data_IF_245972118344
#
_entry.id   IF_245972118344
#
_cell.length_a   1.000
_cell.length_b   1.000
_cell.length_c   1.000
_cell.angle_alpha   90.00
_cell.angle_beta   90.00
_cell.angle_gamma   90.00
#
_symmetry.space_group_name_H-M   'P 1'
#
loop_
_entity.id
_entity.type
_entity.pdbx_description
1 polymer ?
#
# COMPACT_ATOMS: atom_id res chain seq x y z
N UNK A 1 31.66 20.80 -7.20
CA UNK A 1 32.18 20.89 -8.74
C UNK A 1 31.46 19.62 -9.10
N UNK A 2 31.20 18.87 -10.55
CA UNK A 2 30.87 18.29 -11.54
C UNK A 2 30.84 16.98 -10.81
N UNK A 3 31.93 16.38 -9.87
CA UNK A 3 32.28 15.85 -9.38
C UNK A 3 31.17 15.29 -8.46
N UNK A 4 30.96 16.28 -7.32
CA UNK A 4 30.33 15.86 -6.51
C UNK A 4 29.17 16.18 -6.25
N UNK A 5 28.20 16.48 -8.20
CA UNK A 5 26.84 15.82 -8.10
C UNK A 5 26.40 14.30 -8.53
N UNK A 6 28.06 13.81 -9.73
CA UNK A 6 27.74 12.49 -9.40
C UNK A 6 28.01 11.73 -9.19
N UNK A 7 28.86 11.94 -7.50
CA UNK A 7 28.60 11.06 -6.23
C UNK A 7 27.71 11.23 -5.46
N UNK A 8 26.67 12.74 -5.92
CA UNK A 8 25.58 12.36 -5.02
C UNK A 8 24.49 11.44 -5.99
N UNK A 9 24.62 11.59 -7.43
CA UNK A 9 23.49 10.58 -7.97
C UNK A 9 24.05 9.26 -7.70
N UNK A 10 25.12 9.01 -7.51
CA UNK A 10 25.99 7.34 -7.06
C UNK A 10 25.13 6.72 -5.90
N UNK A 11 25.21 7.61 -5.08
CA UNK A 11 25.16 7.25 -3.55
C UNK A 11 23.79 7.49 -3.39
N UNK A 12 22.72 8.21 -4.32
CA UNK A 12 21.22 8.10 -4.36
C UNK A 12 20.85 6.46 -5.24
N UNK A 13 21.15 6.46 -6.33
CA UNK A 13 21.15 4.72 -6.76
C UNK A 13 21.46 3.74 -5.67
N UNK A 14 22.50 3.66 -5.15
CA UNK A 14 23.13 3.24 -3.92
C UNK A 14 21.68 2.84 -2.92
N UNK A 15 21.52 3.38 -2.75
CA UNK A 15 19.83 3.58 -1.64
C UNK A 15 19.13 2.40 -2.11
N UNK A 16 18.74 2.31 -3.87
CA UNK A 16 17.46 1.90 -4.39
C UNK A 16 18.13 0.68 -4.54
N UNK A 17 19.10 0.22 -4.00
CA UNK A 17 19.38 -1.60 -4.52
C UNK A 17 18.41 -2.83 -3.88
N UNK A 18 17.35 -2.42 -2.70
CA UNK A 18 16.18 -2.90 -2.09
C UNK A 18 15.42 -3.34 -2.66
N UNK A 19 14.52 -1.67 -3.74
CA UNK A 19 13.77 -1.36 -4.39
C UNK A 19 14.17 -2.47 -5.56
N UNK A 20 15.48 -2.40 -6.71
CA UNK A 20 15.46 -2.65 -7.94
C UNK A 20 15.13 -4.43 -7.60
N UNK A 21 15.98 -4.90 -6.74
CA UNK A 21 15.54 -6.57 -5.97
C UNK A 21 14.41 -6.66 -6.16
N UNK A 22 13.16 -5.60 -5.26
CA UNK A 22 11.86 -5.86 -5.59
C UNK A 22 10.68 -5.88 -6.70
N UNK A 23 11.29 -5.52 -6.91
CA UNK A 23 10.64 -4.45 -8.52
C UNK A 23 11.10 -5.60 -9.76
N UNK A 24 12.27 -6.33 -9.55
CA UNK A 24 12.53 -7.48 -10.36
C UNK A 24 11.73 -8.86 -9.82
N UNK A 25 11.68 -9.23 -8.65
CA UNK A 25 10.78 -9.93 -8.33
C UNK A 25 9.34 -9.76 -8.88
N UNK A 26 8.28 -8.78 -8.58
CA UNK A 26 7.54 -8.19 -8.84
C UNK A 26 7.30 -8.61 -10.50
N UNK A 27 8.53 -8.13 -11.08
CA UNK A 27 7.66 -7.71 -12.63
C UNK A 27 8.10 -9.18 -13.33
N UNK A 28 9.29 -10.33 -11.98
CA UNK A 28 8.85 -11.28 -12.66
C UNK A 28 7.14 -12.17 -12.09
N UNK A 29 6.69 -12.05 -11.23
CA UNK A 29 5.54 -12.43 -11.11
C UNK A 29 4.73 -11.77 -11.66
N UNK A 30 4.61 -10.84 -11.99
CA UNK A 30 3.61 -10.18 -12.63
C UNK A 30 3.38 -10.76 -14.44
N UNK A 31 4.58 -11.17 -14.95
CA UNK A 31 5.03 -11.99 -16.23
C UNK A 31 4.54 -13.21 -15.89
N UNK A 32 4.92 -14.36 -14.76
CA UNK A 32 4.46 -15.74 -14.67
C UNK A 32 2.67 -15.42 -14.59
N UNK A 33 2.44 -14.17 -14.05
CA UNK A 33 0.62 -14.11 -13.37
C UNK A 33 -0.08 -14.22 -14.66
N UNK A 34 0.46 -13.55 -15.20
CA UNK A 34 -0.42 -13.47 -17.10
C UNK A 34 -0.37 -14.40 -17.85
N UNK A 35 1.06 -14.89 -17.86
CA UNK A 35 1.19 -16.04 -18.88
C UNK A 35 0.43 -17.65 -18.68
N UNK A 36 0.23 -17.61 -17.30
CA UNK A 36 -0.21 -19.01 -16.86
C UNK A 36 -1.78 -18.81 -16.59
N UNK A 37 -2.66 -17.37 -17.39
CA UNK A 37 -3.58 -16.68 -17.54
C UNK A 37 -4.27 -16.71 -15.80
N UNK A 38 -3.68 -16.99 -14.98
CA UNK A 38 -4.47 -16.99 -13.41
C UNK A 38 -4.89 -15.40 -13.27
N UNK A 39 -3.88 -14.64 -13.67
CA UNK A 39 -4.63 -13.50 -12.75
C UNK A 39 -6.48 -12.85 -13.95
N UNK A 40 -6.14 -13.38 -15.07
CA UNK A 40 -7.48 -13.30 -15.73
C UNK A 40 -8.74 -14.25 -15.02
N UNK A 41 -8.35 -15.83 -14.73
CA UNK A 41 -9.19 -16.07 -13.94
C UNK A 41 -9.59 -15.85 -12.42
N UNK A 42 -8.60 -14.95 -11.80
CA UNK A 42 -8.70 -14.23 -10.22
C UNK A 42 -9.63 -13.21 -10.93
N UNK A 43 -9.59 -12.28 -11.73
CA UNK A 43 -10.18 -10.95 -12.32
C UNK A 43 -11.66 -11.51 -12.52
N UNK A 44 -11.66 -12.05 -13.59
CA UNK A 44 -13.08 -13.03 -14.02
C UNK A 44 -13.68 -13.56 -12.93
N UNK A 45 -13.44 -14.32 -11.76
CA UNK A 45 -13.63 -14.89 -10.59
C UNK A 45 -14.30 -13.83 -9.93
N UNK A 46 -13.69 -13.23 -9.57
CA UNK A 46 -13.53 -11.69 -8.44
C UNK A 46 -14.54 -11.28 -9.31
N UNK A 47 -14.63 -10.76 -10.05
CA UNK A 47 -15.39 -9.96 -10.61
C UNK A 47 -16.81 -10.03 -11.05
N UNK A 48 -16.70 -11.21 -11.41
CA UNK A 48 -18.44 -11.58 -10.80
C UNK A 48 -19.10 -12.12 -9.41
N UNK A 49 -17.98 -12.41 -8.48
CA UNK A 49 -18.16 -12.21 -7.36
C UNK A 49 -19.01 -10.90 -6.68
N UNK A 50 -18.07 -9.80 -7.11
CA UNK A 50 -18.63 -8.49 -7.03
C UNK A 50 -19.96 -8.11 -6.97
N UNK A 51 -20.20 -8.41 -8.22
CA UNK A 51 -21.80 -8.45 -9.31
C UNK A 51 -22.65 -9.07 -8.27
N UNK A 52 -22.57 -10.24 -8.38
CA UNK A 52 -23.70 -10.81 -7.64
C UNK A 52 -23.98 -10.76 -5.84
N UNK A 53 -23.08 -10.10 -5.41
CA UNK A 53 -23.64 -9.64 -3.96
C UNK A 53 -23.63 -8.33 -4.13
N UNK A 54 -24.06 -7.73 -5.60
CA UNK A 54 -24.52 -6.46 -6.10
C UNK A 54 -23.38 -5.23 -5.05
N UNK A 55 -22.22 -5.21 -5.11
CA UNK A 55 -21.24 -4.11 -4.62
C UNK A 55 -20.55 -3.86 -5.91
N UNK A 56 -21.02 -3.16 -6.99
CA UNK A 56 -20.88 -2.44 -8.16
C UNK A 56 -20.48 -0.90 -8.17
N UNK A 57 -21.03 -0.82 -6.57
CA UNK A 57 -21.36 1.07 -6.81
C UNK A 57 -20.21 1.48 -5.77
N UNK A 58 -20.30 2.80 -5.60
CA UNK A 58 -19.24 3.84 -5.02
C UNK A 58 -18.66 3.25 -3.42
N UNK A 59 -19.68 2.12 -3.30
CA UNK A 59 -19.02 1.41 -1.79
C UNK A 59 -18.33 0.33 -1.71
N UNK A 60 -18.19 0.31 -3.29
CA UNK A 60 -16.99 -0.76 -3.59
C UNK A 60 -15.97 -0.40 -3.02
N UNK A 61 -15.27 1.04 -3.13
CA UNK A 61 -14.14 1.58 -3.29
C UNK A 61 -13.84 1.75 -1.57
N UNK A 62 -15.06 1.70 -0.62
CA UNK A 62 -15.39 1.98 0.59
C UNK A 62 -14.32 0.72 1.31
N UNK A 63 -14.70 -0.46 0.92
CA UNK A 63 -13.97 -2.17 0.99
C UNK A 63 -12.83 -1.83 0.57
N UNK A 64 -12.23 -1.60 -0.65
CA UNK A 64 -11.50 -1.72 -1.05
C UNK A 64 -10.16 -0.57 -0.50
N UNK A 65 -10.59 0.31 -0.29
CA UNK A 65 -9.69 1.61 0.90
C UNK A 65 -9.07 0.50 2.22
N UNK A 66 -10.58 -0.05 3.01
CA UNK A 66 -10.39 -0.94 4.03
C UNK A 66 -9.46 -1.88 4.02
N UNK A 67 -9.54 -2.57 3.06
CA UNK A 67 -8.72 -3.80 2.49
C UNK A 67 -7.22 -3.24 2.46
N UNK A 68 -7.42 -2.42 1.34
CA UNK A 68 -5.53 -1.64 1.15
C UNK A 68 -5.07 -1.24 2.78
N UNK A 69 -5.95 -0.56 3.34
CA UNK A 69 -5.71 -0.01 4.73
C UNK A 69 -5.01 -0.72 5.62
N UNK A 70 -5.35 -2.39 5.69
CA UNK A 70 -5.31 -3.59 6.38
C UNK A 70 -4.18 -4.23 6.46
N UNK A 71 -4.31 -4.07 5.46
CA UNK A 71 -2.92 -4.98 4.24
C UNK A 71 -1.34 -4.04 4.52
N UNK A 72 -1.54 -3.01 4.65
CA UNK A 72 -1.10 -1.74 4.82
C UNK A 72 -0.40 -1.98 6.44
N UNK A 73 -0.72 -2.23 7.45
CA UNK A 73 -0.67 -2.99 8.06
C UNK A 73 0.42 -4.02 8.70
N UNK A 74 0.13 -4.94 7.73
CA UNK A 74 1.18 -6.29 7.22
C UNK A 74 2.67 -5.52 6.84
N UNK A 75 2.30 -4.95 5.65
CA UNK A 75 3.09 -4.72 4.60
C UNK A 75 3.45 -3.25 4.57
N UNK A 76 4.20 -2.58 5.45
CA UNK A 76 4.46 -1.17 5.37
C UNK A 76 5.55 -0.60 4.39
N UNK A 77 5.21 -1.06 3.19
CA UNK A 77 5.65 -0.50 1.88
C UNK A 77 5.02 -0.53 0.99
N UNK A 78 4.52 0.89 0.79
CA UNK A 78 3.87 1.38 -0.60
C UNK A 78 4.12 0.90 -1.42
N UNK A 79 5.11 0.47 -2.15
CA UNK A 79 5.53 -0.24 -3.06
C UNK A 79 5.46 -1.36 -3.25
N UNK A 80 5.57 -2.07 -2.42
CA UNK A 80 5.69 -3.57 -2.04
C UNK A 80 4.00 -3.78 -2.27
N UNK A 81 3.73 -3.45 -1.55
CA UNK A 81 1.49 -3.71 -1.44
C UNK A 81 1.44 -3.19 -3.01
N UNK A 82 1.71 -2.50 -3.42
CA UNK A 82 0.65 -2.06 -4.87
C UNK A 82 1.49 -3.09 -5.65
N UNK A 83 2.69 -3.87 -5.38
CA UNK A 83 3.77 -4.96 -6.63
C UNK A 83 2.67 -6.53 -6.50
N UNK A 84 2.20 -6.42 -5.41
CA UNK A 84 1.31 -7.57 -5.15
C UNK A 84 -0.06 -7.19 -5.26
N UNK A 85 -0.70 -6.43 -5.11
CA UNK A 85 -2.09 -6.29 -5.02
C UNK A 85 -2.58 -5.69 -6.45
N UNK A 86 -1.92 -4.73 -7.01
CA UNK A 86 -2.28 -4.02 -8.30
C UNK A 86 -2.61 -5.19 -9.74
N UNK A 87 -1.68 -6.11 -9.61
CA UNK A 87 -1.91 -7.46 -10.85
C UNK A 87 -3.47 -8.64 -10.21
N UNK A 88 -3.88 -8.13 -9.30
CA UNK A 88 -4.59 -9.23 -8.73
C UNK A 88 -6.07 -8.46 -8.71
N UNK A 89 -6.00 -6.80 -8.19
CA UNK A 89 -7.36 -5.92 -7.91
C UNK A 89 -7.41 -5.04 -9.06
N UNK A 90 -6.32 -4.78 -9.77
CA UNK A 90 -7.10 -3.53 -10.69
C UNK A 90 -7.51 -4.27 -12.12
N UNK A 91 -7.36 -5.34 -12.76
CA UNK A 91 -7.91 -5.82 -13.66
C UNK A 91 -9.53 -6.66 -13.33
N UNK A 92 -9.67 -7.35 -11.96
CA UNK A 92 -10.81 -7.49 -11.44
C UNK A 92 -11.86 -6.19 -11.06
N UNK A 93 -11.27 -5.28 -11.02
CA UNK A 93 -11.86 -3.78 -10.48
C UNK A 93 -12.57 -2.91 -12.20
N UNK A 94 -11.50 -3.14 -13.11
CA UNK A 94 -11.88 -2.81 -14.43
C UNK A 94 -12.72 -3.33 -15.19
N UNK A 95 -13.03 -4.42 -15.11
CA UNK A 95 -14.28 -6.01 -15.33
C UNK A 95 -15.64 -5.32 -14.63
N UNK A 96 -15.75 -4.76 -13.83
CA UNK A 96 -17.00 -4.14 -12.59
C UNK A 96 -17.13 -2.89 -13.07
N UNK A 97 -15.88 -2.15 -14.37
CA UNK A 97 -16.46 -1.11 -14.79
C UNK A 97 -15.83 0.31 -13.93
N UNK A 98 -14.96 -0.03 -13.70
CA UNK A 98 -13.84 0.99 -13.02
C UNK A 98 -12.20 1.18 -13.73
N UNK A 99 -12.19 2.79 -13.79
CA UNK A 99 -11.08 3.18 -14.45
C UNK A 99 -9.18 2.85 -13.90
N UNK A 100 -8.45 2.77 -14.04
CA UNK A 100 -7.23 1.72 -13.58
C UNK A 100 -6.67 3.11 -12.51
N UNK A 101 -7.24 4.21 -12.97
CA UNK A 101 -6.80 5.64 -12.31
C UNK A 101 -7.60 6.10 -11.06
N UNK A 102 -8.67 5.38 -11.17
CA UNK A 102 -9.59 5.59 -9.94
C UNK A 102 -9.17 4.15 -8.67
N UNK A 103 -8.79 3.74 -9.22
CA UNK A 103 -9.00 2.00 -8.65
C UNK A 103 -6.95 2.64 -7.30
N UNK A 104 -6.47 2.97 -8.34
CA UNK A 104 -4.60 3.77 -8.22
C UNK A 104 -5.16 4.54 -6.77
N UNK A 105 -6.02 5.72 -7.22
CA UNK A 105 -6.11 6.73 -6.62
C UNK A 105 -6.91 5.82 -5.02
N UNK A 106 -7.68 5.54 -4.81
CA UNK A 106 -8.18 4.81 -3.71
C UNK A 106 -7.10 3.54 -3.38
N UNK A 107 -6.43 3.06 -3.89
CA UNK A 107 -5.64 2.44 -3.36
C UNK A 107 -3.81 3.38 -2.18
N UNK A 108 -3.69 4.65 -2.42
CA UNK A 108 -3.50 5.74 -2.35
C UNK A 108 -4.01 5.91 -0.85
N UNK A 109 -5.35 6.34 -0.83
CA UNK A 109 -6.18 6.80 0.16
C UNK A 109 -5.52 5.33 1.31
N UNK A 110 -5.84 3.82 1.00
CA UNK A 110 -5.87 3.60 1.62
C UNK A 110 -4.72 2.98 2.48
N UNK A 111 -3.90 2.93 1.88
CA UNK A 111 -1.65 3.03 1.87
C UNK A 111 -1.82 4.33 2.94
N UNK A 112 -2.07 5.62 2.74
CA UNK A 112 -1.97 6.66 3.52
C UNK A 112 -2.54 6.50 4.81
N UNK A 113 -3.44 6.67 4.96
CA UNK A 113 -4.28 6.12 6.25
C UNK A 113 -4.05 5.62 7.48
N UNK A 114 -3.49 4.41 7.43
CA UNK A 114 -3.44 3.52 8.51
C UNK A 114 -1.61 3.54 8.86
N UNK A 115 -0.79 4.47 7.95
CA UNK A 115 0.96 4.28 8.14
C UNK A 115 1.16 5.22 9.42
N UNK A 116 0.25 5.90 10.20
CA UNK A 116 0.36 6.25 11.49
C UNK A 116 0.34 5.74 12.54
N UNK A 117 -0.55 4.22 12.08
CA UNK A 117 -1.15 3.14 13.21
C UNK A 117 0.06 1.57 12.69
N UNK A 118 0.44 2.37 11.85
CA UNK A 118 1.66 0.78 11.51
C UNK A 118 2.86 0.30 12.24
N UNK A 119 3.08 -0.42 12.99
CA UNK A 119 4.21 -0.70 13.72
C UNK A 119 5.65 -1.46 12.85
N UNK A 120 4.78 -1.71 11.85
CA UNK A 120 6.12 -2.19 10.60
C UNK A 120 6.64 -1.13 9.35
N UNK A 121 6.34 -0.13 9.68
CA UNK A 121 6.67 1.19 9.09
C UNK A 121 8.16 1.50 9.77
N UNK A 122 9.33 1.40 8.53
CA UNK A 122 10.83 1.85 8.98
C UNK A 122 10.99 3.20 9.79
N UNK A 123 10.14 4.64 10.18
CA UNK A 123 10.44 5.38 10.78
C UNK A 123 9.73 5.26 12.15
N UNK A 124 9.33 4.18 12.19
CA UNK A 124 8.10 3.75 13.53
C UNK A 124 8.96 4.02 14.80
N UNK A 125 10.43 3.38 14.84
CA UNK A 125 11.48 3.35 16.18
C UNK A 125 11.97 5.28 16.23
N UNK A 126 11.93 5.90 15.26
CA UNK A 126 12.40 6.89 15.42
C UNK A 126 11.51 8.15 16.24
N UNK A 127 10.09 8.07 15.19
CA UNK A 127 9.20 8.39 16.08
C UNK A 127 8.98 8.46 17.87
N UNK A 128 9.20 6.88 17.65
CA UNK A 128 9.03 6.58 19.41
C UNK A 128 9.81 7.19 20.07
N UNK A 129 11.51 7.01 20.03
CA UNK A 129 12.57 7.71 20.66
C UNK A 129 12.85 9.28 20.49
N UNK A 130 11.59 10.05 19.35
CA UNK A 130 11.60 11.64 19.52
C UNK A 130 10.21 11.68 20.77
N UNK A 131 9.39 10.61 20.80
CA UNK A 131 8.51 10.60 21.21
C UNK A 131 8.88 10.43 23.33
N UNK A 132 9.10 9.58 23.59
CA UNK A 132 10.18 8.43 24.56
C UNK A 132 10.48 10.30 25.35
N UNK A 133 11.42 10.68 24.22
CA UNK A 133 12.02 11.95 25.10
C UNK A 133 10.99 13.03 26.00
N UNK A 134 9.90 13.02 25.66
CA UNK A 134 8.62 14.02 26.12
C UNK A 134 7.78 13.11 27.08
N UNK A 135 7.36 11.85 26.53
CA UNK A 135 7.06 11.34 27.79
C UNK A 135 7.46 9.91 27.95
N UNK A 136 8.22 9.95 28.55
CA UNK A 136 9.34 8.78 29.25
C UNK A 136 8.59 6.78 29.42
N UNK A 137 7.29 7.04 29.65
CA UNK A 137 6.44 6.08 29.74
C UNK A 137 5.59 5.63 28.75
N UNK A 138 6.04 6.28 27.34
CA UNK A 138 5.35 5.94 26.16
C UNK A 138 5.76 4.83 25.60
N UNK A 139 4.41 4.10 25.39
CA UNK A 139 5.12 2.27 24.75
C UNK A 139 4.41 2.64 23.31
N UNK A 140 4.76 1.57 22.15
CA UNK A 140 4.26 1.12 20.91
C UNK A 140 2.58 1.58 20.90
N UNK A 141 2.09 0.50 22.32
CA UNK A 141 0.09 0.85 21.92
C UNK A 141 0.22 2.12 22.31
N UNK A 142 0.78 2.91 23.46
CA UNK A 142 0.23 3.58 23.14
C UNK A 142 0.11 5.05 22.26
N UNK A 143 1.53 4.73 21.89
CA UNK A 143 1.81 5.76 20.29
C UNK A 143 0.64 5.42 19.70
N UNK A 144 0.13 4.13 19.02
CA UNK A 144 -0.51 3.56 18.03
C UNK A 144 -2.00 4.24 18.44
N UNK A 145 -2.64 4.05 20.15
CA UNK A 145 -3.86 3.43 20.48
C UNK A 145 -3.95 5.85 20.39
N UNK A 146 -3.05 6.33 20.66
CA UNK A 146 -3.28 8.31 20.07
C UNK A 146 -3.30 8.52 19.00
N UNK A 147 -2.87 7.54 17.68
CA UNK A 147 -2.77 8.03 16.64
C UNK A 147 -4.13 7.38 15.92
N UNK A 148 -4.64 6.13 16.11
CA UNK A 148 -5.53 5.61 15.54
C UNK A 148 -7.25 6.76 15.66
N UNK A 149 -7.40 7.49 16.56
CA UNK A 149 -8.24 8.70 16.06
C UNK A 149 -7.81 9.33 14.92
N UNK A 150 -6.73 9.64 14.59
CA UNK A 150 -6.55 10.58 13.76
C UNK A 150 -6.77 9.25 11.87
N UNK A 151 -6.19 8.40 12.55
CA UNK A 151 -6.39 7.41 11.17
C UNK A 151 -7.56 7.18 11.08
N UNK A 152 -8.47 7.04 11.73
CA UNK A 152 -10.09 6.71 11.57
C UNK A 152 -10.93 8.26 10.85
N UNK A 153 -10.05 8.99 11.36
CA UNK A 153 -10.65 10.30 10.73
C UNK A 153 -10.54 10.57 9.36
N UNK A 154 -8.96 9.93 8.63
CA UNK A 154 -8.84 10.30 7.51
C UNK A 154 -9.26 9.45 6.73
N UNK A 155 -9.28 7.97 7.42
CA UNK A 155 -10.31 6.69 6.64
C UNK A 155 -11.48 7.67 6.02
N UNK A 156 -12.43 8.18 7.03
CA UNK A 156 -13.60 8.54 6.78
C UNK A 156 -13.60 9.98 5.92
N UNK A 157 -12.74 10.65 6.21
CA UNK A 157 -12.16 12.14 5.46
C UNK A 157 -12.11 12.42 4.19
N UNK A 158 -10.94 11.01 3.79
CA UNK A 158 -10.26 10.91 2.28
C UNK A 158 -11.05 9.90 1.37
#
# INVERSE_FOLDING_TARGET
TDRDVIDAMAKSMSSMGMYIVLVFFAAQFVAFFKWTNFGQVFAVAGASFLQEIGLTGPMLFFAFILMCGFINLMIGSASAQWAVTAPIFVPMLMLVGYAPETIQAAYRIGDSTTNIITPMMSYFGLILAVATRYMKNLGIGTLIATMLPYSICFIVGW
#
